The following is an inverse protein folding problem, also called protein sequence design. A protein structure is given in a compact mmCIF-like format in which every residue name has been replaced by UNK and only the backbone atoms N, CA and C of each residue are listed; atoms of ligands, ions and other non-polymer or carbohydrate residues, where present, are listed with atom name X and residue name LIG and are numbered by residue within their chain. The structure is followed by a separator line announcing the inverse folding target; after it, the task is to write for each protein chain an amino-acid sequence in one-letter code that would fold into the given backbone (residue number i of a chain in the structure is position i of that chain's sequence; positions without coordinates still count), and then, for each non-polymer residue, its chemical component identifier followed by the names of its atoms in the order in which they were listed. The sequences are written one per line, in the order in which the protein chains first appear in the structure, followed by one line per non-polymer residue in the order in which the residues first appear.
data_IF_761772256083
#
_entry.id   IF_761772256083
#
_cell.length_a   1.000
_cell.length_b   1.000
_cell.length_c   1.000
_cell.angle_alpha   90.00
_cell.angle_beta   90.00
_cell.angle_gamma   90.00
#
_symmetry.space_group_name_H-M   'P 1'
#
loop_
_entity.id
_entity.type
_entity.pdbx_description
1 polymer ?
#
# COMPACT_ATOMS: atom_id res chain seq x y z
N UNK A 1 -2.30 21.52 -10.83
CA UNK A 1 -2.60 21.94 -12.13
C UNK A 1 -4.01 22.15 -12.21
N UNK A 2 -4.23 23.64 -11.02
CA UNK A 2 -5.43 24.70 -11.03
C UNK A 2 -6.65 23.25 -11.09
N UNK A 3 -6.89 22.26 -10.47
CA UNK A 3 -7.68 21.30 -10.76
C UNK A 3 -8.52 20.77 -12.06
N UNK A 4 -7.68 21.20 -12.95
CA UNK A 4 -7.49 20.44 -14.22
C UNK A 4 -7.72 18.77 -14.24
N UNK A 5 -8.30 18.35 -15.88
CA UNK A 5 -8.56 17.18 -15.32
C UNK A 5 -7.87 16.20 -16.38
N UNK A 6 -7.21 15.13 -16.45
CA UNK A 6 -6.89 13.99 -17.35
C UNK A 6 -7.75 12.95 -17.08
N UNK A 7 -8.43 12.81 -18.77
CA UNK A 7 -9.73 11.85 -18.76
C UNK A 7 -8.67 10.86 -20.22
N UNK A 8 -8.15 9.84 -18.85
CA UNK A 8 -7.78 8.24 -19.48
C UNK A 8 -9.20 7.60 -20.31
N UNK A 9 -10.15 7.79 -20.32
CA UNK A 9 -11.14 7.16 -21.73
C UNK A 9 -11.00 5.76 -21.41
N UNK A 10 -10.74 4.98 -20.09
CA UNK A 10 -10.36 3.53 -19.56
C UNK A 10 -11.40 2.32 -19.87
N UNK A 11 -12.62 3.19 -20.67
CA UNK A 11 -13.87 1.68 -20.84
C UNK A 11 -13.39 1.26 -21.92
N UNK A 12 -13.24 1.58 -23.13
CA UNK A 12 -12.40 0.72 -24.22
C UNK A 12 -11.33 -0.55 -23.93
N UNK A 13 -10.47 -0.15 -22.95
CA UNK A 13 -9.52 -1.22 -22.49
C UNK A 13 -9.60 -2.00 -21.21
N UNK A 14 -10.79 -1.71 -20.46
CA UNK A 14 -10.91 -2.37 -20.05
C UNK A 14 -11.95 -3.65 -20.36
N UNK A 15 -13.07 -3.13 -21.51
CA UNK A 15 -13.71 -3.94 -22.39
C UNK A 15 -12.75 -5.18 -23.10
N UNK A 16 -11.66 -4.44 -23.61
CA UNK A 16 -10.57 -5.30 -24.21
C UNK A 16 -10.07 -6.48 -23.36
N UNK A 17 -9.74 -6.02 -21.99
CA UNK A 17 -9.17 -6.52 -20.82
C UNK A 17 -10.42 -7.77 -20.37
N UNK A 18 -11.20 -7.90 -20.12
CA UNK A 18 -12.25 -8.83 -19.53
C UNK A 18 -12.46 -9.77 -20.43
N UNK A 19 -13.07 -8.82 -22.11
CA UNK A 19 -12.70 -10.05 -23.36
C UNK A 19 -11.69 -10.85 -23.22
N UNK A 20 -10.37 -10.03 -23.01
CA UNK A 20 -8.99 -11.40 -23.16
C UNK A 20 -8.84 -11.09 -24.70
N UNK A 21 -8.83 -9.85 -25.10
CA UNK A 21 -8.62 -9.32 -26.58
C UNK A 21 -7.24 -8.36 -26.79
N UNK A 22 -7.10 -7.91 -25.76
CA UNK A 22 -5.39 -6.86 -25.68
C UNK A 22 -4.07 -8.42 -25.74
N UNK A 23 -3.25 -7.72 -27.15
CA UNK A 23 -2.28 -8.20 -27.36
C UNK A 23 -1.18 -7.86 -26.25
N UNK A 24 -1.19 -6.50 -25.87
CA UNK A 24 -0.24 -5.82 -25.17
C UNK A 24 -0.87 -5.16 -24.06
N UNK A 25 0.14 -4.78 -22.81
CA UNK A 25 -0.39 -4.16 -21.84
C UNK A 25 -1.47 -3.48 -22.12
N UNK A 26 -2.11 -2.44 -21.04
CA UNK A 26 -2.61 -1.35 -20.97
C UNK A 26 -1.83 -0.05 -21.08
N UNK A 27 -2.09 0.99 -21.41
CA UNK A 27 -1.16 2.32 -20.45
C UNK A 27 -1.70 2.60 -19.33
N UNK A 28 -0.68 3.39 -18.57
CA UNK A 28 -0.62 3.97 -17.53
C UNK A 28 -0.92 5.20 -17.80
N UNK A 29 -1.75 6.04 -16.96
CA UNK A 29 -2.13 7.59 -17.26
C UNK A 29 -0.90 8.83 -17.05
N UNK A 30 0.08 8.59 -16.46
CA UNK A 30 1.07 8.79 -16.29
C UNK A 30 2.44 8.57 -15.25
N UNK A 31 2.84 8.00 -16.24
CA UNK A 31 4.15 7.08 -16.26
C UNK A 31 5.62 7.95 -16.47
N UNK A 32 6.45 7.98 -14.96
CA UNK A 32 7.54 8.82 -15.01
C UNK A 32 8.50 8.01 -14.83
N UNK A 33 9.74 7.75 -15.58
CA UNK A 33 11.25 6.87 -15.29
C UNK A 33 12.08 7.54 -14.92
N UNK A 34 12.76 7.09 -14.04
CA UNK A 34 14.37 8.02 -14.70
C UNK A 34 14.33 9.34 -13.87
N UNK A 35 13.31 10.00 -13.42
CA UNK A 35 12.93 10.72 -13.35
C UNK A 35 13.72 11.97 -11.51
N UNK A 36 14.22 12.98 -11.80
CA UNK A 36 14.62 13.66 -10.52
C UNK A 36 13.66 14.75 -9.89
N UNK A 37 13.19 15.02 -8.97
CA UNK A 37 12.43 16.44 -8.70
C UNK A 37 11.02 16.70 -9.41
N UNK A 38 9.96 15.62 -9.46
CA UNK A 38 9.23 15.75 -9.62
C UNK A 38 7.67 16.18 -8.52
N UNK A 39 7.25 17.16 -9.46
CA UNK A 39 6.02 17.50 -8.89
C UNK A 39 4.28 17.25 -9.48
N UNK A 40 3.93 16.65 -9.18
CA UNK A 40 2.16 16.39 -9.28
C UNK A 40 1.15 16.89 -8.45
N UNK A 41 0.27 17.91 -8.82
CA UNK A 41 -0.43 18.17 -7.62
C UNK A 41 -1.94 19.19 -8.78
N UNK A 42 -2.65 19.04 -7.67
CA UNK A 42 -4.08 19.66 -8.10
C UNK A 42 -4.07 19.62 -9.69
N UNK A 43 -4.73 18.32 -9.65
CA UNK A 43 -5.47 17.80 -10.63
C UNK A 43 -6.48 16.37 -10.63
N UNK A 44 -7.58 16.46 -10.99
CA UNK A 44 -8.32 15.40 -11.27
C UNK A 44 -8.04 14.49 -12.41
N UNK A 45 -7.46 12.93 -12.04
CA UNK A 45 -7.67 12.26 -12.92
C UNK A 45 -8.97 11.13 -13.18
N UNK A 46 -9.19 11.28 -14.05
CA UNK A 46 -10.23 10.21 -14.94
C UNK A 46 -9.91 8.84 -15.20
N UNK A 47 -10.51 7.62 -15.63
CA UNK A 47 -10.90 6.77 -15.73
C UNK A 47 -9.58 6.25 -16.37
N UNK A 48 -8.56 6.13 -15.93
CA UNK A 48 -7.36 5.49 -16.30
C UNK A 48 -7.32 4.42 -17.18
N UNK A 49 -7.22 3.99 -18.06
CA UNK A 49 -6.98 2.69 -18.45
C UNK A 49 -6.47 1.40 -17.68
N UNK A 50 -5.31 1.78 -17.20
CA UNK A 50 -4.52 0.76 -16.01
C UNK A 50 -4.01 1.79 -14.90
N UNK A 51 -3.38 2.04 -14.03
CA UNK A 51 -2.73 2.86 -13.10
C UNK A 51 -2.74 3.65 -13.71
N UNK A 52 -2.73 4.49 -12.15
CA UNK A 52 -3.55 6.24 -12.55
C UNK A 52 -1.97 6.89 -13.24
N UNK A 53 -0.95 7.11 -11.48
CA UNK A 53 0.57 7.44 -11.20
C UNK A 53 0.89 6.57 -11.34
N UNK A 54 2.45 6.18 -11.61
CA UNK A 54 3.31 5.31 -11.81
C UNK A 54 4.83 5.89 -11.71
N UNK A 55 5.58 7.01 -10.98
CA UNK A 55 6.83 6.82 -10.82
C UNK A 55 7.87 6.14 -10.79
N UNK A 56 8.51 5.75 -11.71
CA UNK A 56 9.34 4.51 -11.60
C UNK A 56 10.71 5.03 -11.85
N UNK A 57 11.75 3.97 -11.08
CA UNK A 57 13.23 4.82 -10.79
C UNK A 57 13.40 6.11 -10.38
N UNK A 58 12.53 6.61 -9.64
CA UNK A 58 12.49 8.09 -9.35
C UNK A 58 12.47 8.49 -8.11
N UNK A 59 13.24 9.75 -7.91
CA UNK A 59 13.46 10.06 -6.81
C UNK A 59 13.15 12.04 -6.40
N UNK A 60 12.31 12.27 -5.29
CA UNK A 60 12.05 13.56 -4.92
C UNK A 60 11.00 13.73 -5.55
N UNK A 61 10.25 13.22 -4.76
CA UNK A 61 8.67 13.06 -5.77
C UNK A 61 7.66 14.23 -4.74
N UNK A 62 6.59 15.07 -5.19
CA UNK A 62 5.57 15.44 -4.40
C UNK A 62 4.45 14.81 -5.61
N UNK A 63 3.45 14.23 -4.53
CA UNK A 63 2.37 13.93 -5.43
C UNK A 63 1.30 14.58 -4.50
N UNK A 64 0.42 15.88 -4.43
CA UNK A 64 -0.32 16.86 -3.99
C UNK A 64 -1.33 16.54 -4.38
N UNK A 65 -2.51 16.98 -3.63
CA UNK A 65 -4.08 17.05 -4.21
C UNK A 65 -4.89 16.94 -5.48
N UNK A 66 -4.37 15.80 -5.35
CA UNK A 66 -5.00 14.40 -6.38
C UNK A 66 -6.11 14.18 -6.10
N UNK A 67 -7.35 14.19 -7.05
CA UNK A 67 -8.59 13.78 -7.05
C UNK A 67 -8.03 12.42 -8.00
N UNK A 68 -8.74 11.21 -7.52
CA UNK A 68 -8.39 10.40 -8.93
C UNK A 68 -9.69 9.68 -8.89
N UNK A 69 -11.02 9.26 -9.76
CA UNK A 69 -12.03 8.82 -10.24
C UNK A 69 -11.87 7.65 -10.91
N UNK A 70 -12.10 6.44 -10.86
CA UNK A 70 -12.46 5.26 -11.74
C UNK A 70 -13.49 4.49 -10.84
N UNK A 71 -14.34 3.93 -11.79
CA UNK A 71 -15.48 2.97 -12.07
C UNK A 71 -14.54 1.58 -10.77
N UNK A 72 -15.86 1.19 -9.70
CA UNK A 72 -14.90 0.47 -8.61
C UNK A 72 -14.73 -1.15 -9.37
N UNK A 73 -15.41 -1.07 -10.48
CA UNK A 73 -14.74 -2.47 -11.16
C UNK A 73 -14.13 -2.44 -12.29
N UNK A 74 -13.47 -1.14 -12.68
CA UNK A 74 -12.28 -1.47 -13.67
C UNK A 74 -10.88 -1.47 -13.22
N UNK A 75 -10.69 -2.89 -14.15
CA UNK A 75 -9.76 -3.67 -13.24
C UNK A 75 -8.13 -3.27 -13.71
N UNK A 76 -7.60 -2.88 -12.63
CA UNK A 76 -6.01 -2.88 -12.02
C UNK A 76 -5.47 -1.26 -12.66
N UNK A 77 -6.91 -0.42 -12.10
CA UNK A 77 -6.80 1.10 -12.16
C UNK A 77 -6.27 1.71 -10.81
N UNK A 78 -5.13 1.38 -9.68
CA UNK A 78 -4.12 1.29 -8.72
C UNK A 78 -4.47 3.18 -9.15
N UNK A 79 -4.46 3.44 -7.68
CA UNK A 79 -4.29 5.04 -7.55
C UNK A 79 -3.03 5.51 -7.51
N UNK A 80 -1.88 5.83 -6.93
CA UNK A 80 -0.62 5.98 -6.91
C UNK A 80 0.14 4.68 -6.18
N UNK A 81 1.56 4.62 -7.73
CA UNK A 81 2.07 3.38 -7.95
C UNK A 81 3.58 3.77 -7.79
N UNK A 82 4.12 4.24 -6.42
CA UNK A 82 5.77 4.67 -6.61
C UNK A 82 6.41 3.04 -6.62
N UNK A 83 6.97 2.86 -7.67
CA UNK A 83 7.94 2.03 -8.06
C UNK A 83 9.64 1.93 -7.62
N UNK A 84 10.24 1.43 -6.73
CA UNK A 84 11.23 1.72 -6.92
C UNK A 84 11.91 3.28 -6.33
N UNK A 85 11.15 4.11 -5.89
CA UNK A 85 11.67 5.45 -6.29
C UNK A 85 12.13 5.82 -4.16
N UNK A 86 13.00 6.57 -4.61
CA UNK A 86 13.48 7.30 -3.04
C UNK A 86 12.95 8.62 -2.69
N UNK A 87 12.21 9.22 -1.51
CA UNK A 87 12.10 10.63 -1.11
C UNK A 87 11.24 10.73 -1.42
N UNK A 88 9.79 10.29 -1.46
CA UNK A 88 8.50 10.14 -2.43
C UNK A 88 7.65 11.15 -0.82
N UNK A 89 6.76 11.72 -1.21
CA UNK A 89 5.64 12.21 -0.32
C UNK A 89 4.12 12.36 -1.06
N UNK A 90 3.29 11.25 -0.81
CA UNK A 90 1.91 11.59 -1.51
C UNK A 90 0.99 12.11 -0.19
N UNK A 91 0.49 13.53 -0.49
CA UNK A 91 -0.09 14.27 0.27
C UNK A 91 -1.66 14.91 -0.31
N UNK A 92 -3.07 14.36 0.65
CA UNK A 92 -3.92 15.49 0.51
C UNK A 92 -4.71 14.78 -0.72
N UNK A 93 -4.44 13.46 -0.81
CA UNK A 93 -5.38 12.74 -1.89
C UNK A 93 -6.19 12.26 -1.64
N UNK A 94 -7.50 12.38 -3.04
CA UNK A 94 -8.85 11.57 -2.95
C UNK A 94 -8.83 10.32 -3.74
N UNK A 95 -9.05 8.99 -3.52
CA UNK A 95 -9.24 8.70 -4.38
C UNK A 95 -10.34 7.52 -4.67
N UNK A 96 -11.01 7.42 -5.43
CA UNK A 96 -11.68 5.97 -5.88
C UNK A 96 -11.41 5.18 -6.80
N UNK A 97 -11.22 4.08 -6.76
CA UNK A 97 -10.10 2.88 -7.22
C UNK A 97 -10.63 1.50 -7.54
N UNK A 98 -10.79 1.03 -8.68
CA UNK A 98 -11.26 -0.44 -9.11
C UNK A 98 -10.34 -1.14 -8.71
N UNK A 99 -8.79 -1.04 -7.79
CA UNK A 99 -7.83 -1.32 -7.70
C UNK A 99 -6.85 -0.62 -6.16
N UNK A 100 -5.64 -1.19 -6.11
CA UNK A 100 -5.27 -0.27 -4.78
C UNK A 100 -4.90 0.78 -4.62
N UNK A 101 -5.46 1.93 -3.63
CA UNK A 101 -5.04 2.90 -3.56
C UNK A 101 -3.97 3.85 -3.60
N UNK A 102 -3.00 3.00 -2.56
CA UNK A 102 -1.42 3.22 -3.46
C UNK A 102 -1.15 1.67 -3.15
N UNK A 103 0.07 1.31 -4.03
CA UNK A 103 0.48 0.17 -4.38
C UNK A 103 2.10 0.64 -4.40
N UNK A 104 3.06 0.04 -3.25
CA UNK A 104 4.12 0.45 -3.11
C UNK A 104 4.86 -0.51 -4.08
N UNK A 105 5.58 -0.76 -4.52
CA UNK A 105 6.30 -1.81 -5.37
C UNK A 105 8.08 -1.31 -5.49
N UNK A 106 8.93 -2.42 -5.69
CA UNK A 106 10.39 -2.20 -6.04
C UNK A 106 10.47 -3.40 -6.89
N UNK A 107 10.22 -3.06 -8.15
CA UNK A 107 10.50 -4.78 -9.10
C UNK A 107 9.77 -5.76 -8.55
N UNK A 108 10.09 -7.07 -9.44
CA UNK A 108 9.65 -8.35 -9.59
C UNK A 108 10.32 -9.22 -9.81
N UNK A 109 10.34 -10.01 -8.76
CA UNK A 109 11.28 -11.51 -8.57
C UNK A 109 13.27 -11.24 -8.81
N UNK A 110 13.23 -12.36 -9.51
CA UNK A 110 15.08 -12.27 -9.92
C UNK A 110 15.34 -10.90 -10.71
N UNK A 111 14.31 -10.04 -11.23
CA UNK A 111 14.63 -8.79 -11.96
C UNK A 111 14.83 -7.89 -10.82
N UNK A 112 13.88 -7.75 -10.34
CA UNK A 112 13.62 -6.65 -8.76
C UNK A 112 15.29 -6.93 -7.85
N UNK A 113 15.22 -8.85 -7.47
CA UNK A 113 16.47 -8.74 -6.95
C UNK A 113 17.91 -8.28 -7.69
N UNK A 114 17.70 -8.17 -9.06
CA UNK A 114 19.21 -8.28 -9.63
C UNK A 114 19.11 -6.70 -9.76
N UNK A 115 18.32 -6.22 -10.26
CA UNK A 115 18.18 -4.53 -9.92
C UNK A 115 18.19 -3.82 -8.57
N UNK A 116 17.77 -4.27 -7.48
CA UNK A 116 17.96 -3.86 -6.55
C UNK A 116 17.54 -2.60 -6.05
N UNK A 117 16.89 -1.97 -6.54
CA UNK A 117 16.72 -0.36 -5.95
C UNK A 117 15.08 -0.62 -5.36
N UNK A 118 15.60 -0.29 -4.14
CA UNK A 118 14.12 -0.40 -3.22
C UNK A 118 13.17 0.95 -3.62
N UNK A 119 11.80 1.10 -3.33
CA UNK A 119 11.09 1.92 -2.75
C UNK A 119 11.39 2.28 -1.39
N UNK A 120 11.73 3.86 -0.87
CA UNK A 120 12.53 3.90 0.69
C UNK A 120 11.72 5.50 0.74
N UNK A 121 11.84 5.90 2.39
CA UNK A 121 11.95 7.40 2.38
C UNK A 121 10.31 7.75 1.80
N UNK A 122 9.16 6.78 2.21
CA UNK A 122 7.99 6.98 1.66
C UNK A 122 7.18 8.13 2.39
N UNK A 123 6.80 9.22 2.35
CA UNK A 123 5.26 9.36 3.47
C UNK A 123 3.90 9.46 2.86
N UNK A 124 2.90 9.29 3.64
CA UNK A 124 1.87 9.03 2.86
C UNK A 124 0.81 9.46 3.92
N UNK A 125 0.04 10.55 3.73
CA UNK A 125 -0.64 11.30 4.62
C UNK A 125 -2.13 11.81 4.06
N UNK A 126 -2.91 12.19 4.71
CA UNK A 126 -4.24 12.72 4.01
C UNK A 126 -4.78 12.12 3.22
N UNK A 127 -4.80 11.12 3.52
CA UNK A 127 -5.59 10.16 2.11
C UNK A 127 -6.83 9.78 2.10
N UNK A 128 -7.90 9.81 1.79
CA UNK A 128 -9.06 8.70 1.26
C UNK A 128 -9.07 8.44 0.30
N UNK A 129 -9.38 7.00 0.80
CA UNK A 129 -9.58 5.97 -0.60
C UNK A 129 -10.66 5.23 -0.18
N UNK A 130 -11.48 4.78 -1.50
CA UNK A 130 -12.68 3.98 -1.78
C UNK A 130 -12.00 2.80 -3.01
N UNK A 131 -11.52 1.65 -2.20
CA UNK A 131 -11.37 0.65 -2.88
C UNK A 131 -11.86 -0.75 -2.56
N UNK A 132 -13.30 -1.09 -3.20
CA UNK A 132 -13.99 -2.39 -2.72
C UNK A 132 -13.11 -3.47 -3.01
N UNK A 133 -12.64 -3.78 -3.41
CA UNK A 133 -11.86 -4.86 -4.46
C UNK A 133 -10.46 -5.22 -4.22
N UNK A 134 -9.68 -4.24 -3.56
CA UNK A 134 -8.60 -3.81 -3.38
C UNK A 134 -8.03 -3.50 -1.91
N UNK A 135 -6.85 -2.97 -1.50
CA UNK A 135 -6.63 -2.20 -0.32
C UNK A 135 -6.28 -0.69 -0.58
N UNK A 136 -6.59 0.04 0.35
CA UNK A 136 -6.16 1.36 0.79
C UNK A 136 -4.46 1.76 0.70
N UNK A 137 -3.79 0.70 1.51
CA UNK A 137 -2.23 1.13 0.70
C UNK A 137 -1.95 -0.72 1.04
N UNK A 138 -1.20 -0.99 -0.67
CA UNK A 138 -0.30 -2.45 -1.18
C UNK A 138 0.97 -2.44 -0.78
N UNK A 139 1.57 -2.87 -0.21
CA UNK A 139 3.15 -2.93 -0.11
C UNK A 139 3.61 -4.54 -1.00
N UNK A 140 4.13 -4.44 -2.08
CA UNK A 140 4.07 -5.59 -2.87
C UNK A 140 2.72 -5.83 -3.77
N UNK A 141 2.73 -6.99 -4.66
CA UNK A 141 3.70 -7.89 -4.58
C UNK A 141 5.18 -7.93 -5.18
N UNK A 142 5.28 -6.90 -6.20
CA UNK A 142 6.32 -6.53 -6.67
C UNK A 142 7.23 -5.45 -5.39
N UNK A 143 7.53 -6.36 -5.02
CA UNK A 143 8.70 -5.86 -3.33
C UNK A 143 10.21 -6.19 -3.79
N UNK A 144 10.48 -6.90 -4.60
CA UNK A 144 12.01 -7.41 -4.70
C UNK A 144 12.99 -6.82 -4.75
N UNK A 145 13.47 -5.19 -4.90
CA UNK A 145 14.30 -4.54 -4.84
C UNK A 145 13.83 -4.05 -3.46
N UNK A 146 13.32 -4.49 -2.41
CA UNK A 146 12.88 -3.50 -1.13
C UNK A 146 12.13 -2.41 -0.80
N UNK A 147 11.03 -2.80 0.07
CA UNK A 147 10.20 -1.59 0.37
C UNK A 147 10.47 -0.79 2.24
N UNK A 148 11.28 0.32 2.46
CA UNK A 148 11.77 0.33 3.65
C UNK A 148 11.91 1.72 3.79
N UNK A 149 10.89 2.02 4.93
CA UNK A 149 10.94 3.42 5.91
C UNK A 149 9.37 4.20 5.22
N UNK A 150 8.33 3.49 5.17
CA UNK A 150 7.20 3.87 4.57
C UNK A 150 6.18 4.07 5.60
N UNK A 151 6.31 5.54 5.89
CA UNK A 151 4.94 5.93 6.82
C UNK A 151 3.92 6.91 6.86
N UNK A 152 2.63 6.53 7.15
CA UNK A 152 1.98 6.20 6.83
C UNK A 152 0.70 6.85 8.04
N UNK A 153 0.39 8.40 7.68
CA UNK A 153 -0.54 8.81 9.10
C UNK A 153 -2.00 9.69 8.59
N UNK A 154 -2.46 9.75 9.07
CA UNK A 154 -3.95 10.44 9.18
C UNK A 154 -4.52 9.81 7.51
N UNK A 155 -5.12 8.68 7.83
CA UNK A 155 -5.74 7.75 6.56
C UNK A 155 -6.96 7.39 6.83
N UNK A 156 -8.02 8.08 5.88
CA UNK A 156 -9.71 8.04 5.88
C UNK A 156 -9.22 6.43 4.87
N UNK A 157 -9.92 5.42 5.13
CA UNK A 157 -10.76 4.06 3.97
C UNK A 157 -11.89 3.83 4.06
N UNK A 158 -12.55 4.02 3.16
CA UNK A 158 -13.97 3.64 3.16
C UNK A 158 -14.57 2.48 2.00
N UNK A 159 -15.54 1.62 2.87
CA UNK A 159 -15.70 0.45 1.75
C UNK A 159 -14.80 0.22 0.82
N UNK A 160 -13.70 -0.47 1.57
CA UNK A 160 -12.33 -1.16 0.92
C UNK A 160 -12.11 -2.12 1.00
N UNK A 161 -11.74 -3.44 0.53
CA UNK A 161 -11.55 -4.94 0.98
C UNK A 161 -10.59 -5.05 2.25
N UNK A 162 -9.22 -4.05 2.05
CA UNK A 162 -8.12 -4.03 3.08
C UNK A 162 -7.49 -2.55 3.41
N UNK A 163 -7.82 -2.58 4.93
CA UNK A 163 -6.78 -1.58 5.45
C UNK A 163 -5.53 -1.28 4.54
N UNK A 164 -4.39 -2.18 5.21
CA UNK A 164 -3.08 -2.50 5.30
C UNK A 164 -2.88 -3.68 5.03
N UNK A 165 -2.07 -3.54 3.23
CA UNK A 165 -2.15 -5.40 2.55
C UNK A 165 -0.34 -5.24 2.70
N UNK A 166 -0.07 -6.70 2.81
CA UNK A 166 1.36 -6.63 2.63
C UNK A 166 1.26 -8.27 1.58
N UNK A 167 1.55 -8.05 0.27
CA UNK A 167 2.05 -9.33 -0.25
C UNK A 167 3.37 -9.62 -0.62
N UNK A 168 4.05 -11.01 -0.28
CA UNK A 168 4.98 -11.09 -0.88
C UNK A 168 4.42 -13.04 -0.82
N UNK A 169 5.68 -13.36 -1.76
CA UNK A 169 5.68 -14.87 -1.39
C UNK A 169 7.42 -15.43 -1.42
N UNK A 170 7.27 -16.83 -1.69
CA UNK A 170 8.22 -17.84 -1.76
C UNK A 170 9.20 -17.11 -3.59
N UNK A 171 10.23 -16.48 -3.72
CA UNK A 171 10.39 -16.37 -4.80
C UNK A 171 11.04 -15.04 -5.24
N UNK A 172 9.99 -13.94 -3.86
CA UNK A 172 10.20 -12.30 -4.04
C UNK A 172 11.85 -11.96 -3.47
N UNK A 173 12.15 -12.69 -2.57
CA UNK A 173 13.58 -12.32 -2.19
C UNK A 173 13.24 -10.77 -1.80
N UNK A 174 14.47 -10.01 -1.13
CA UNK A 174 14.38 -8.57 -0.79
C UNK A 174 13.65 -8.50 0.40
N UNK A 175 13.00 -7.42 0.86
CA UNK A 175 12.43 -6.99 2.36
C UNK A 175 11.27 -6.35 1.97
N UNK A 176 10.43 -5.80 2.92
CA UNK A 176 9.62 -5.02 3.41
C UNK A 176 9.84 -4.83 4.72
N UNK A 177 10.53 -3.42 5.07
CA UNK A 177 10.67 -3.31 6.63
C UNK A 177 10.70 -1.81 6.93
N UNK A 178 10.41 -1.56 8.12
CA UNK A 178 10.44 -0.28 8.83
C UNK A 178 9.24 0.67 8.28
N UNK A 179 7.84 -0.31 8.50
CA UNK A 179 6.60 -0.03 7.95
C UNK A 179 5.74 0.87 9.28
N UNK A 180 5.50 1.86 9.04
CA UNK A 180 4.82 2.82 10.08
C UNK A 180 3.59 3.35 9.93
N UNK A 181 2.28 2.97 10.53
CA UNK A 181 1.20 3.78 9.98
C UNK A 181 0.61 3.68 11.76
N UNK A 182 0.02 5.23 11.42
CA UNK A 182 -0.72 5.87 12.91
C UNK A 182 -2.29 6.77 12.08
N UNK A 183 -3.15 6.77 12.77
CA UNK A 183 -4.23 7.88 12.87
C UNK A 183 -4.49 6.56 11.60
N UNK A 184 -5.26 5.95 11.31
CA UNK A 184 -5.78 5.29 10.44
C UNK A 184 -7.70 5.12 10.41
N UNK A 185 -8.41 5.70 9.88
CA UNK A 185 -9.58 5.51 10.39
C UNK A 185 -10.75 4.62 8.98
N UNK A 186 -11.36 3.34 9.43
CA UNK A 186 -11.76 2.53 8.54
C UNK A 186 -13.27 1.83 8.68
N UNK A 187 -14.10 2.70 7.40
CA UNK A 187 -15.25 2.39 7.53
C UNK A 187 -15.76 1.34 6.45
N UNK A 188 -16.49 0.12 7.16
CA UNK A 188 -16.95 -1.24 6.52
C UNK A 188 -15.81 -1.95 5.55
N UNK A 189 -14.91 -2.91 6.15
CA UNK A 189 -13.83 -3.43 5.31
C UNK A 189 -13.35 -4.78 5.31
N UNK A 190 -13.29 -5.42 4.61
CA UNK A 190 -13.24 -7.50 4.74
C UNK A 190 -11.51 -7.78 5.91
N UNK A 191 -11.14 -7.00 5.75
CA UNK A 191 -9.70 -7.23 6.28
C UNK A 191 -8.75 -5.69 6.84
N UNK A 192 -9.05 -5.60 8.45
CA UNK A 192 -8.23 -3.87 8.59
C UNK A 192 -6.55 -4.29 8.35
N UNK A 193 -6.19 -5.72 8.44
CA UNK A 193 -5.01 -6.21 8.54
C UNK A 193 -4.64 -7.17 7.57
N UNK A 194 -4.03 -7.38 6.39
CA UNK A 194 -3.50 -8.56 5.69
C UNK A 194 -2.31 -8.52 5.32
N UNK A 195 -1.55 -9.56 5.55
CA UNK A 195 -0.15 -9.89 5.37
C UNK A 195 -0.06 -11.27 4.69
N UNK A 196 0.34 -11.75 3.29
CA UNK A 196 -0.20 -13.01 2.97
C UNK A 196 1.66 -13.29 2.42
N UNK A 197 2.27 -14.12 3.03
CA UNK A 197 3.36 -14.50 2.18
C UNK A 197 3.34 -16.25 0.78
N UNK A 198 2.24 -16.04 0.39
CA UNK A 198 1.78 -17.04 -0.24
C UNK A 198 0.91 -16.73 -1.46
N UNK A 199 1.50 -15.12 -2.31
CA UNK A 199 0.71 -14.04 -2.96
C UNK A 199 1.16 -15.38 -4.21
N UNK A 200 0.67 -15.79 -4.95
CA UNK A 200 1.12 -17.10 -6.06
C UNK A 200 0.67 -16.39 -7.34
N UNK A 201 1.19 -15.13 -7.49
CA UNK A 201 2.02 -14.61 -8.67
C UNK A 201 2.91 -14.26 -9.11
N UNK A 202 4.03 -14.93 -10.55
CA UNK A 202 5.51 -14.44 -10.36
C UNK A 202 5.79 -14.23 -11.90
N UNK A 203 6.59 -13.54 -12.26
CA UNK A 203 6.95 -13.17 -13.64
C UNK A 203 7.12 -14.36 -14.56
N UNK A 204 7.13 -15.17 -14.32
CA UNK A 204 7.43 -16.44 -15.00
C UNK A 204 8.15 -17.63 -14.14
N UNK A 205 8.25 -18.83 -14.68
CA UNK A 205 8.21 -20.12 -14.24
C UNK A 205 10.00 -20.43 -13.71
N UNK A 206 10.94 -19.26 -13.58
CA UNK A 206 12.54 -19.29 -13.72
C UNK A 206 12.74 -18.70 -12.06
N UNK A 207 11.65 -17.80 -11.39
CA UNK A 207 12.08 -17.19 -10.11
C UNK A 207 12.47 -18.29 -9.39
N UNK A 208 13.41 -17.73 -7.84
CA UNK A 208 14.69 -19.05 -7.45
C UNK A 208 13.60 -18.75 -6.43
N UNK A 209 13.33 -20.14 -6.24
CA UNK A 209 12.66 -20.98 -5.01
C UNK A 209 13.69 -20.91 -3.58
N UNK A 210 14.37 -20.50 -3.60
CA UNK A 210 15.34 -20.13 -2.47
C UNK A 210 15.41 -18.83 -1.70
N UNK A 211 14.66 -17.49 -2.87
CA UNK A 211 14.62 -16.43 -2.69
C UNK A 211 13.15 -15.89 -1.18
N UNK A 212 13.81 -16.12 -0.15
CA UNK A 212 12.98 -15.76 0.73
C UNK A 212 13.02 -14.11 1.12
N UNK A 213 11.43 -13.57 1.04
CA UNK A 213 11.61 -12.35 1.67
C UNK A 213 11.78 -11.84 3.28
N UNK A 214 12.32 -10.86 3.87
CA UNK A 214 11.88 -10.42 5.13
C UNK A 214 10.85 -9.59 5.11
N UNK A 215 10.14 -10.11 6.03
CA UNK A 215 8.89 -8.84 6.42
C UNK A 215 9.71 -8.65 7.86
N UNK A 216 9.48 -7.43 8.24
CA UNK A 216 10.05 -7.12 9.62
C UNK A 216 9.59 -5.71 9.87
N UNK A 217 9.60 -5.47 11.21
CA UNK A 217 9.53 -4.16 11.71
C UNK A 217 8.25 -3.51 10.86
N UNK A 218 7.05 -4.07 11.55
CA UNK A 218 5.82 -3.55 10.92
C UNK A 218 4.93 -3.08 12.40
N UNK A 219 4.58 -1.90 11.96
CA UNK A 219 3.98 -0.59 13.60
C UNK A 219 2.58 -0.34 12.85
N UNK A 220 1.36 -1.08 13.68
CA UNK A 220 0.37 -0.23 13.74
C UNK A 220 0.10 0.47 14.65
N UNK A 221 -0.64 1.72 14.87
CA UNK A 221 -0.89 2.34 15.98
C UNK A 221 -1.83 3.52 15.54
N UNK A 222 -2.79 3.74 16.74
CA UNK A 222 -3.73 4.90 17.00
C UNK A 222 -4.80 4.86 15.77
N UNK A 223 -5.22 3.58 15.85
CA UNK A 223 -6.51 2.80 14.78
C UNK A 223 -7.86 2.56 15.07
N UNK A 224 -8.84 3.25 14.10
CA UNK A 224 -10.37 2.67 14.77
C UNK A 224 -10.67 2.01 13.47
N UNK A 225 -11.25 0.74 13.47
CA UNK A 225 -11.80 0.38 12.69
C UNK A 225 -13.93 -0.08 12.99
N UNK A 226 -14.35 -0.05 11.90
CA UNK A 226 -15.76 -0.42 11.94
C UNK A 226 -16.32 -0.94 10.85
N UNK A 227 -16.96 -2.09 11.38
CA UNK A 227 -17.73 -2.87 10.60
C UNK A 227 -17.13 -3.77 9.60
N UNK A 228 -16.02 -4.36 10.11
CA UNK A 228 -15.04 -5.24 9.62
C UNK A 228 -15.33 -6.86 9.45
N UNK A 229 -15.05 -7.30 8.39
CA UNK A 229 -15.20 -9.04 8.91
C UNK A 229 -14.15 -9.96 9.10
N UNK A 230 -13.22 -9.32 8.81
CA UNK A 230 -11.49 -10.09 9.62
C UNK A 230 -10.84 -8.85 10.27
N UNK A 231 -10.96 -8.77 11.27
CA UNK A 231 -9.45 -7.35 12.23
C UNK A 231 -8.21 -8.16 11.87
N UNK A 232 -7.85 -9.21 11.36
CA UNK A 232 -6.74 -9.89 10.60
C UNK A 232 -6.41 -11.04 10.25
N UNK A 233 -6.04 -11.03 9.00
CA UNK A 233 -5.35 -12.17 8.06
C UNK A 233 -3.41 -12.30 8.01
N UNK A 234 -2.69 -12.83 8.96
CA UNK A 234 -1.46 -12.30 8.87
C UNK A 234 -0.79 -13.97 8.96
N UNK A 235 -0.21 -14.26 7.25
CA UNK A 235 0.43 -15.58 7.08
C UNK A 235 1.94 -15.02 6.93
N UNK A 236 2.61 -15.96 7.56
CA UNK A 236 4.26 -15.72 6.87
C UNK A 236 4.47 -17.14 6.17
N UNK A 237 5.78 -17.37 5.96
CA UNK A 237 6.00 -18.08 5.56
C UNK A 237 6.26 -19.81 5.94
N UNK A 238 5.66 -20.80 5.72
CA UNK A 238 6.34 -21.88 6.75
C UNK A 238 8.21 -22.35 6.63
N UNK A 239 8.61 -22.13 8.19
CA UNK A 239 9.58 -21.99 8.90
C UNK A 239 10.53 -21.01 8.17
N UNK A 240 9.87 -19.63 8.13
CA UNK A 240 10.05 -18.25 7.39
C UNK A 240 9.43 -17.06 8.14
N UNK A 241 9.61 -17.09 9.46
CA UNK A 241 8.10 -16.08 9.86
C UNK A 241 8.20 -14.77 9.51
N UNK A 242 7.26 -14.18 9.67
CA UNK A 242 7.36 -12.70 9.48
C UNK A 242 7.83 -12.24 11.02
N UNK A 243 8.52 -11.11 11.45
CA UNK A 243 8.58 -10.98 12.54
C UNK A 243 8.70 -9.72 12.90
N UNK A 244 8.75 -8.86 14.28
CA UNK A 244 8.55 -7.64 14.16
C UNK A 244 7.04 -6.62 14.22
N UNK A 245 6.26 -7.54 14.14
CA UNK A 245 4.59 -7.16 13.53
C UNK A 245 4.46 -6.89 15.16
N UNK A 246 4.07 -4.93 15.45
CA UNK A 246 3.82 -4.24 16.65
C UNK A 246 2.55 -3.69 16.40
N UNK A 247 0.97 -4.13 17.19
CA UNK A 247 -0.12 -3.30 17.00
C UNK A 247 -0.18 -2.82 18.20
N UNK A 248 -0.96 -1.44 18.26
CA UNK A 248 -1.06 -0.58 19.53
C UNK A 248 -2.46 0.33 19.75
N UNK A 249 -3.13 0.36 20.64
CA UNK A 249 -4.07 1.06 20.81
C UNK A 249 -4.89 1.02 19.38
N UNK A 250 -5.68 -0.09 18.50
CA UNK A 250 -6.28 -0.40 18.04
C UNK A 250 -8.05 -1.26 18.50
N UNK A 251 -8.59 -0.25 18.10
CA UNK A 251 -10.49 -1.15 17.83
C UNK A 251 -10.68 -1.21 16.94
N UNK A 252 -11.26 -2.22 16.64
CA UNK A 252 -12.10 -2.82 15.40
C UNK A 252 -13.73 -3.41 15.68
N UNK A 253 -14.52 -2.39 15.47
CA UNK A 253 -15.84 -3.17 15.46
C UNK A 253 -15.99 -4.18 14.40
N UNK A 254 -16.59 -5.57 14.90
CA UNK A 254 -16.58 -6.49 14.00
C UNK A 254 -18.12 -6.90 13.06
N UNK A 255 -18.32 -6.65 12.08
CA UNK A 255 -19.61 -6.83 11.72
C UNK A 255 -20.50 -7.98 11.78
N UNK A 256 -22.02 -7.66 11.85
CA UNK A 256 -22.31 -8.53 12.80
C UNK A 256 -22.63 -9.81 11.76
N UNK A 257 -22.49 -10.18 10.78
CA UNK A 257 -22.64 -11.09 10.34
C UNK A 257 -21.21 -11.78 9.80
N UNK A 258 -20.18 -11.18 10.71
CA UNK A 258 -18.75 -11.92 10.45
C UNK A 258 -18.57 -13.12 11.24
N UNK A 259 -17.34 -13.74 10.99
CA UNK A 259 -16.65 -15.00 11.54
C UNK A 259 -16.57 -14.73 12.90
N UNK A 260 -16.56 -15.77 14.07
CA UNK A 260 -16.78 -15.70 15.29
C UNK A 260 -15.28 -15.27 15.64
N UNK A 261 -14.01 -15.45 14.80
CA UNK A 261 -12.86 -15.69 14.99
C UNK A 261 -12.40 -14.65 13.97
N UNK A 262 -12.11 -13.63 14.47
CA UNK A 262 -11.77 -12.07 13.72
C UNK A 262 -10.20 -12.15 13.48
N UNK A 263 -9.48 -13.21 13.78
CA UNK A 263 -7.81 -13.14 13.78
C UNK A 263 -7.58 -14.02 13.03
N UNK A 264 -6.54 -14.46 12.11
CA UNK A 264 -6.08 -15.39 11.81
C UNK A 264 -4.76 -15.11 11.13
N UNK A 265 -3.75 -16.09 12.41
CA UNK A 265 -2.44 -15.77 12.37
C UNK A 265 -1.65 -17.22 11.58
N UNK A 266 -0.32 -17.32 11.45
CA UNK A 266 0.38 -18.59 11.38
C UNK A 266 1.46 -17.66 10.45
N UNK A 267 2.81 -18.74 11.57
CA UNK A 267 4.24 -18.12 10.91
C UNK A 267 4.10 -16.70 10.79
N UNK A 268 4.09 -16.04 11.99
CA UNK A 268 4.32 -14.48 12.60
C UNK A 268 4.94 -14.56 13.71
N UNK A 269 5.10 -13.62 14.14
CA UNK A 269 5.62 -13.13 15.42
C UNK A 269 5.76 -11.60 16.03
N UNK A 270 5.16 -11.12 17.04
CA UNK A 270 5.22 -9.83 17.14
C UNK A 270 4.44 -9.79 18.72
N UNK A 271 3.96 -8.64 18.78
CA UNK A 271 3.67 -7.89 19.97
C UNK A 271 2.39 -7.26 19.44
N UNK A 272 1.13 -7.29 20.65
CA UNK A 272 0.23 -5.94 21.04
C UNK A 272 0.24 -5.38 21.96
N UNK A 273 -0.75 -4.12 21.87
CA UNK A 273 -0.82 -3.69 23.28
C UNK A 273 -2.38 -2.63 23.31
N UNK A 274 -3.34 -2.94 24.00
CA UNK A 274 -4.38 -2.18 23.66
C UNK A 274 -4.90 -2.30 22.72
N UNK A 275 -5.64 -3.92 21.91
CA UNK A 275 -5.61 -4.41 20.70
C UNK A 275 -6.86 -5.01 21.29
N UNK A 276 -8.70 -4.42 20.56
CA UNK A 276 -9.62 -5.02 20.56
C UNK A 276 -9.82 -5.02 19.10
N UNK A 277 -10.90 -6.87 18.87
CA UNK A 277 -10.62 -7.76 19.92
C UNK A 277 -9.28 -8.43 19.77
N UNK A 278 -9.35 -8.84 21.41
CA UNK A 278 -7.82 -10.05 21.08
C UNK A 278 -7.58 -10.90 19.90
N UNK A 279 -6.37 -10.24 19.47
CA UNK A 279 -5.11 -10.82 18.09
C UNK A 279 -4.97 -12.33 18.71
N UNK A 280 -4.18 -13.09 17.35
CA UNK A 280 -3.76 -14.60 17.82
C UNK A 280 -2.95 -14.85 18.87
N UNK A 281 -2.44 -15.29 19.19
CA UNK A 281 -1.15 -15.60 20.49
C UNK A 281 0.13 -15.66 20.09
N UNK A 282 0.45 -15.66 18.91
CA UNK A 282 1.55 -15.44 18.13
C UNK A 282 1.95 -13.41 18.20
N UNK A 283 1.03 -12.64 18.31
CA UNK A 283 1.07 -11.44 18.81
C UNK A 283 0.69 -11.07 20.50
N UNK A 284 1.37 -11.56 21.25
CA UNK A 284 0.66 -11.72 22.98
C UNK A 284 0.59 -10.15 23.38
N UNK A 285 -0.43 -9.82 23.65
CA UNK A 285 -0.47 -8.43 24.06
C UNK A 285 0.26 -8.28 25.33
N UNK A 286 0.83 -7.23 25.33
CA UNK A 286 2.15 -6.84 26.57
C UNK A 286 1.34 -5.63 27.64
N UNK A 287 -0.01 -5.44 27.76
CA UNK A 287 -0.54 -5.27 28.40
C UNK A 287 -0.59 -3.31 28.34
N UNK A 288 -2.00 -2.69 28.33
CA UNK A 288 -2.30 -1.31 28.61
C UNK A 288 -1.24 -0.39 28.80
N UNK A 289 -0.58 -0.46 30.24
CA UNK A 289 0.86 0.34 30.14
C UNK A 289 1.76 0.47 29.28
N UNK A 290 2.12 -0.18 28.12
CA UNK A 290 3.01 -0.95 27.18
C UNK A 290 2.55 -0.50 25.86
N UNK A 291 1.19 0.36 25.82
CA UNK A 291 0.75 1.07 24.50
C UNK A 291 2.12 2.05 23.68
N UNK A 292 2.78 2.13 24.04
CA UNK A 292 3.91 3.07 23.46
C UNK A 292 4.87 2.15 23.04
N UNK A 293 5.08 1.11 23.00
CA UNK A 293 5.56 -0.13 22.45
C UNK A 293 5.79 -0.15 20.80
N UNK A 294 4.73 0.34 19.85
CA UNK A 294 5.00 0.21 18.71
C UNK A 294 5.24 2.00 18.01
N UNK A 295 6.63 2.06 18.14
CA UNK A 295 6.89 3.26 17.56
C UNK A 295 6.83 4.09 16.41
N UNK A 296 6.54 4.99 16.56
CA UNK A 296 6.03 5.83 14.90
C UNK A 296 7.42 7.25 14.73
N UNK A 297 8.24 6.97 13.67
CA UNK A 297 9.25 7.80 13.90
C UNK A 297 8.85 9.50 13.96
N UNK A 298 9.80 9.45 14.92
CA UNK A 298 9.20 11.55 15.35
C UNK A 298 10.00 12.47 14.48
N UNK A 299 11.34 11.66 13.62
CA UNK A 299 12.08 12.41 13.18
C UNK A 299 11.10 12.83 11.46
N UNK A 300 11.54 13.79 11.10
CA UNK A 300 11.06 14.42 9.68
C UNK A 300 11.80 13.33 8.02
N UNK A 301 11.17 12.93 7.04
CA UNK A 301 11.83 12.64 6.44
C UNK A 301 12.24 13.71 5.72
N UNK A 302 13.57 13.94 4.36
CA UNK A 302 13.93 15.05 3.82
C UNK A 302 12.78 15.57 2.91
N UNK A 303 11.58 14.62 2.46
CA UNK A 303 10.57 15.37 1.44
C UNK A 303 9.77 16.13 1.98
N UNK A 304 9.65 15.50 3.65
CA UNK A 304 8.44 16.90 4.00
C UNK A 304 9.11 18.07 4.19
N UNK A 305 10.41 18.68 4.23
CA UNK A 305 10.95 20.00 3.75
C UNK A 305 10.92 20.23 2.81
N UNK A 306 10.82 19.43 1.49
CA UNK A 306 10.57 20.46 0.22
C UNK A 306 8.81 20.42 -0.14
N UNK A 307 8.82 22.22 -0.25
CA UNK A 307 7.95 22.58 -0.54
C UNK A 307 7.94 22.62 -2.39
N UNK A 308 6.46 22.84 -2.50
CA UNK A 308 5.83 22.41 -4.09
C UNK A 308 6.49 24.17 -4.59
N UNK A 309 7.79 24.01 -5.89
CA UNK A 309 7.44 24.94 -6.58
C UNK A 309 6.51 25.68 -7.69
N UNK A 310 6.46 26.73 -7.90
CA UNK A 310 5.35 27.40 -8.50
C UNK A 310 5.64 27.39 -9.91
N UNK A 311 5.59 27.14 -10.94
CA UNK A 311 6.22 27.32 -12.20
C UNK A 311 5.18 28.19 -12.61
N UNK A 312 6.10 29.57 -13.13
CA UNK A 312 5.21 30.43 -13.75
C UNK A 312 5.18 30.71 -15.58
N UNK A 313 4.51 30.05 -15.80
CA UNK A 313 4.71 30.68 -17.61
C UNK A 313 4.04 31.86 -17.53
N UNK A 314 4.58 32.62 -18.69
CA UNK A 314 4.44 34.17 -19.55
C UNK A 314 3.77 33.61 -20.78
N UNK A 315 2.35 33.40 -21.32
CA UNK A 315 1.85 33.08 -22.51
C UNK A 315 2.26 34.44 -23.87
#
# INVERSE_FOLDING_TARGET
GDNGTIDGQGSFWWQQFHSKKLKYTRPYLIELMFSDNIQISNLTLLDSPSWNIHPVYSSNIIIKGITIIAPIRSPNTDGINPDSCTNTKIEDCYIVSGDDCVAVKSGWDEYGIKFGWPTKQLVIRRLTCISPYSATIALGSEMSGGIQDVRAEDITAVNTESGIRIKTAVGRGGYVKDIYVKKMTMHTMKWAFWITGNYGSHADKKYDHNALPEIKNINYRDMVAEEVSMAGNLAGISNDPFTGICISNVTISIAAKAKKQPWTCSDIAGITSGVTPKPCDLLPDQGSENIKSCDFPSDYLPIDMLELKKCTYSI
#
